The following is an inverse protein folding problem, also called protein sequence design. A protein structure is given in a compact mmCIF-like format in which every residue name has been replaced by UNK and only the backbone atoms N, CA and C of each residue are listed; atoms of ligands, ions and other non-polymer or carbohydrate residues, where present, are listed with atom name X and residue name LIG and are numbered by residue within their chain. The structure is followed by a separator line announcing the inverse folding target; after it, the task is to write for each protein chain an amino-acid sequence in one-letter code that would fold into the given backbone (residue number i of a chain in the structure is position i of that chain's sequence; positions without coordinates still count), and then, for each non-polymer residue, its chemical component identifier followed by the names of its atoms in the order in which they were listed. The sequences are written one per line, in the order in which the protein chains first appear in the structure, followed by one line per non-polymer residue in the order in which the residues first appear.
data_IF_278307226278
#
_entry.id   IF_278307226278
#
_cell.length_a   1.000
_cell.length_b   1.000
_cell.length_c   1.000
_cell.angle_alpha   90.00
_cell.angle_beta   90.00
_cell.angle_gamma   90.00
#
_symmetry.space_group_name_H-M   'P 1'
#
loop_
_entity.id
_entity.type
_entity.pdbx_description
1 polymer ?
#
# COMPACT_ATOMS: atom_id res chain seq x y z
N UNK A 1 37.44 43.23 34.63
CA UNK A 1 38.22 42.01 34.20
C UNK A 1 37.90 40.67 34.92
N UNK A 2 36.44 40.01 34.67
CA UNK A 2 36.08 38.76 35.39
C UNK A 2 35.44 37.92 34.41
N UNK A 3 35.32 37.73 33.34
CA UNK A 3 34.64 37.45 32.06
C UNK A 3 35.52 35.98 31.56
N UNK A 4 36.96 35.43 32.58
CA UNK A 4 37.78 35.04 31.69
C UNK A 4 37.99 33.46 32.28
N UNK A 5 36.43 32.99 33.30
CA UNK A 5 36.81 31.82 34.51
C UNK A 5 35.12 31.04 34.09
N UNK A 6 34.56 31.33 33.28
CA UNK A 6 33.33 30.47 32.84
C UNK A 6 33.57 29.67 31.58
N UNK A 7 33.31 28.32 31.64
CA UNK A 7 33.81 27.58 30.87
C UNK A 7 32.38 27.59 29.88
N UNK A 8 32.12 27.47 28.56
CA UNK A 8 31.16 27.69 27.62
C UNK A 8 30.03 26.49 27.67
N UNK A 9 30.28 25.55 28.53
CA UNK A 9 29.27 24.32 28.79
C UNK A 9 28.03 24.71 29.72
N UNK A 10 28.00 25.75 30.62
CA UNK A 10 27.31 26.37 31.98
C UNK A 10 26.67 27.30 31.24
N UNK A 11 26.63 27.88 30.29
CA UNK A 11 25.94 29.04 29.43
C UNK A 11 25.10 27.82 28.63
N UNK A 12 24.63 27.00 28.52
CA UNK A 12 23.31 26.24 27.89
C UNK A 12 22.93 26.03 28.40
N UNK A 13 23.32 25.30 29.70
CA UNK A 13 22.13 24.51 30.39
C UNK A 13 21.47 25.07 31.99
N UNK A 14 21.91 26.44 32.37
CA UNK A 14 20.88 27.47 32.60
C UNK A 14 21.26 29.10 33.36
N UNK A 15 22.44 28.76 32.74
CA UNK A 15 23.43 30.50 33.28
C UNK A 15 22.85 31.31 32.05
N UNK A 16 21.80 31.24 31.25
CA UNK A 16 21.21 32.22 31.11
C UNK A 16 19.94 32.99 31.25
N UNK A 17 19.08 31.79 32.04
CA UNK A 17 17.88 32.60 33.28
C UNK A 17 18.46 33.39 34.14
N UNK A 18 20.06 33.42 34.83
CA UNK A 18 20.36 33.89 36.01
C UNK A 18 21.39 35.80 35.66
N UNK A 19 21.75 35.47 34.41
CA UNK A 19 22.45 36.82 33.49
C UNK A 19 21.32 37.56 33.66
N UNK A 20 20.16 37.29 32.50
CA UNK A 20 19.34 37.48 32.49
C UNK A 20 18.30 38.61 33.37
N UNK A 21 18.62 37.57 34.75
CA UNK A 21 17.71 38.17 35.57
C UNK A 21 18.68 39.09 36.40
N UNK A 22 19.76 39.00 36.49
CA UNK A 22 20.50 40.43 36.84
C UNK A 22 21.16 41.23 36.51
N UNK A 23 20.77 41.07 34.90
CA UNK A 23 20.98 42.16 34.33
C UNK A 23 19.55 43.10 34.12
N UNK A 24 18.30 42.56 34.02
CA UNK A 24 16.99 43.19 34.53
C UNK A 24 16.78 44.01 35.61
N UNK A 25 17.39 43.20 36.39
CA UNK A 25 17.65 44.06 38.15
C UNK A 25 18.48 45.42 38.12
N UNK A 26 19.31 45.16 37.37
CA UNK A 26 20.34 46.46 37.12
C UNK A 26 19.69 47.58 35.96
N UNK A 27 19.26 47.17 34.94
CA UNK A 27 18.59 48.13 34.18
C UNK A 27 17.42 48.74 34.43
N UNK A 28 16.06 47.84 35.72
CA UNK A 28 15.34 48.40 36.27
C UNK A 28 15.57 49.83 37.45
N UNK A 29 16.72 49.45 38.24
CA UNK A 29 17.24 50.48 38.87
C UNK A 29 17.68 51.54 38.64
N UNK A 30 18.56 51.35 37.39
CA UNK A 30 18.75 52.82 37.03
C UNK A 30 17.60 53.50 35.99
N UNK A 31 16.69 52.69 35.55
CA UNK A 31 15.53 53.35 34.84
C UNK A 31 13.98 54.28 35.57
N UNK A 32 14.38 53.66 36.76
CA UNK A 32 12.94 53.47 37.90
C UNK A 32 12.82 55.24 37.64
N UNK A 33 14.03 56.20 37.87
CA UNK A 33 13.54 57.93 37.90
C UNK A 33 13.26 58.32 36.09
N UNK A 34 12.98 57.67 35.35
CA UNK A 34 12.96 58.00 33.68
C UNK A 34 11.06 57.58 33.38
N UNK A 35 10.92 56.99 34.45
CA UNK A 35 9.08 56.71 33.78
C UNK A 35 8.51 55.82 33.13
N UNK A 36 10.10 54.62 32.75
CA UNK A 36 9.40 54.12 31.35
C UNK A 36 9.61 52.44 32.18
N UNK A 37 8.41 51.81 31.55
CA UNK A 37 8.40 50.48 32.18
C UNK A 37 8.41 49.42 30.90
N UNK A 38 9.73 48.44 31.43
CA UNK A 38 10.40 47.84 30.22
C UNK A 38 9.33 46.39 30.47
N UNK A 39 8.75 45.83 29.46
CA UNK A 39 7.92 44.87 29.76
C UNK A 39 8.35 43.54 28.76
N UNK A 40 9.62 43.76 28.10
CA UNK A 40 10.23 42.55 27.48
C UNK A 40 11.01 43.16 26.61
N UNK A 41 12.22 42.54 26.92
CA UNK A 41 13.43 42.63 26.61
C UNK A 41 13.98 41.60 25.51
N UNK A 42 13.98 41.41 24.70
CA UNK A 42 13.81 40.26 23.46
C UNK A 42 15.03 40.85 22.92
N UNK A 43 16.04 39.52 22.52
CA UNK A 43 17.66 39.73 21.49
C UNK A 43 16.88 39.81 19.81
N UNK A 44 16.86 40.75 19.49
CA UNK A 44 16.51 40.59 17.80
C UNK A 44 17.54 40.95 16.72
N UNK A 45 18.47 38.78 16.61
CA UNK A 45 19.16 38.93 15.86
C UNK A 45 18.95 37.30 15.17
N UNK A 46 18.55 36.86 14.58
CA UNK A 46 18.49 35.63 14.69
C UNK A 46 19.94 34.66 14.84
N UNK A 47 19.90 34.28 15.40
CA UNK A 47 21.29 33.00 16.02
C UNK A 47 21.91 32.67 15.19
N UNK A 48 22.89 32.69 14.93
CA UNK A 48 23.82 32.52 13.32
C UNK A 48 24.61 31.78 14.11
N UNK A 49 24.03 30.21 13.51
CA UNK A 49 24.53 29.28 13.81
C UNK A 49 26.22 28.32 13.42
N UNK A 50 26.88 28.42 13.98
CA UNK A 50 28.08 27.87 13.46
C UNK A 50 27.75 26.79 12.22
N UNK A 51 28.35 27.34 11.03
CA UNK A 51 28.18 26.14 10.02
C UNK A 51 27.75 24.84 9.69
N UNK A 52 28.53 23.60 11.15
CA UNK A 52 28.21 22.90 11.14
C UNK A 52 27.41 22.45 11.56
N UNK A 53 26.71 23.63 12.51
CA UNK A 53 25.48 22.43 12.90
C UNK A 53 24.34 22.76 11.83
N UNK A 54 24.31 23.77 11.33
CA UNK A 54 23.38 23.98 9.77
C UNK A 54 23.62 22.93 9.35
N UNK A 55 25.04 22.33 8.77
CA UNK A 55 24.75 21.09 8.06
C UNK A 55 24.36 19.72 8.34
N UNK A 56 24.99 19.75 10.19
CA UNK A 56 23.87 18.85 10.90
C UNK A 56 22.49 18.84 10.67
N UNK A 57 22.03 20.04 10.71
CA UNK A 57 20.30 19.89 10.98
C UNK A 57 19.52 19.78 9.33
N UNK A 58 20.58 20.02 8.27
CA UNK A 58 20.42 19.73 7.05
C UNK A 58 20.58 18.55 6.58
N UNK A 59 21.46 17.59 6.99
CA UNK A 59 21.65 16.20 7.08
C UNK A 59 20.39 15.42 7.72
N UNK A 60 19.98 15.62 9.34
CA UNK A 60 19.40 14.86 9.48
C UNK A 60 17.55 14.99 8.49
N UNK A 61 17.16 16.08 8.75
CA UNK A 61 16.68 16.70 7.86
C UNK A 61 16.24 15.91 6.47
N UNK A 62 16.96 15.89 5.82
CA UNK A 62 17.58 14.59 4.65
C UNK A 62 17.49 13.55 4.87
N UNK A 63 17.93 13.09 5.60
CA UNK A 63 17.91 11.83 5.77
C UNK A 63 16.41 11.45 6.49
N UNK A 64 15.76 12.29 7.54
CA UNK A 64 14.29 11.86 7.68
C UNK A 64 13.38 11.57 6.28
N UNK A 65 13.71 12.99 5.73
CA UNK A 65 12.53 13.06 4.54
C UNK A 65 13.14 11.59 3.66
N UNK A 66 14.33 10.96 3.60
CA UNK A 66 14.55 10.42 2.24
C UNK A 66 14.05 8.68 3.41
N UNK A 67 14.00 8.78 4.47
CA UNK A 67 13.12 7.26 5.60
C UNK A 67 11.81 7.64 5.35
N UNK A 68 11.39 8.38 5.20
CA UNK A 68 9.80 8.55 5.05
C UNK A 68 9.45 8.64 3.72
N UNK A 69 10.28 8.88 2.64
CA UNK A 69 9.69 8.47 1.34
C UNK A 69 9.76 7.00 0.87
N UNK A 70 10.83 6.54 1.40
CA UNK A 70 11.31 5.29 1.05
C UNK A 70 10.38 4.19 2.17
N UNK A 71 9.47 4.50 3.20
CA UNK A 71 8.73 3.62 4.06
C UNK A 71 7.23 4.13 2.84
N UNK A 72 7.16 5.06 2.48
CA UNK A 72 5.54 5.35 1.76
C UNK A 72 6.24 4.73 0.34
N UNK A 73 6.89 4.94 -0.26
CA UNK A 73 7.49 3.79 -1.35
C UNK A 73 7.30 2.10 -0.78
N UNK A 74 7.63 1.49 0.28
CA UNK A 74 7.01 0.23 0.84
C UNK A 74 5.77 0.46 0.92
N UNK A 75 5.27 0.87 1.63
CA UNK A 75 3.81 0.54 1.79
C UNK A 75 2.95 0.84 0.36
N UNK A 76 3.31 1.89 -0.36
CA UNK A 76 2.83 1.45 -1.56
C UNK A 76 3.30 0.11 -2.38
N UNK A 77 4.45 -0.52 -2.66
CA UNK A 77 4.61 -1.52 -3.23
C UNK A 77 3.93 -2.62 -2.82
N UNK A 78 4.07 -2.60 -1.14
CA UNK A 78 3.63 -3.53 -0.66
C UNK A 78 1.53 -3.68 -1.06
N UNK A 79 1.12 -1.98 -0.78
CA UNK A 79 -0.34 -2.18 -1.46
C UNK A 79 -0.90 -2.83 -2.98
N UNK A 80 0.03 -2.24 -3.48
CA UNK A 80 0.47 -3.20 -5.38
C UNK A 80 0.43 -4.55 -5.31
N UNK A 81 0.96 -5.18 -4.30
CA UNK A 81 1.15 -6.41 -4.19
C UNK A 81 0.34 -7.08 -3.72
N UNK A 82 -0.65 -6.50 -2.69
CA UNK A 82 -1.80 -7.08 -1.82
C UNK A 82 -2.40 -7.02 -3.19
N UNK A 83 -2.65 -5.75 -3.70
CA UNK A 83 -3.82 -5.70 -5.20
C UNK A 83 -3.75 -6.79 -5.91
N UNK A 84 -2.39 -6.91 -6.62
CA UNK A 84 -2.36 -7.76 -7.80
C UNK A 84 -2.56 -9.46 -7.18
N UNK A 85 -1.89 -10.06 -6.00
CA UNK A 85 -2.86 -11.04 -5.46
C UNK A 85 -3.92 -11.01 -4.98
N UNK A 86 -4.77 -10.40 -4.51
CA UNK A 86 -6.47 -10.12 -4.35
C UNK A 86 -7.03 -10.66 -6.02
N UNK A 87 -6.33 -9.71 -6.99
CA UNK A 87 -7.01 -10.11 -8.16
C UNK A 87 -6.73 -11.30 -9.25
N UNK A 88 -5.48 -11.71 -8.73
CA UNK A 88 -5.00 -13.22 -8.92
C UNK A 88 -5.85 -14.42 -8.38
N UNK A 89 -6.19 -14.24 -7.28
CA UNK A 89 -6.99 -14.93 -6.23
C UNK A 89 -8.29 -15.29 -7.13
N UNK A 90 -8.89 -13.58 -7.05
CA UNK A 90 -10.20 -13.63 -7.45
C UNK A 90 -10.22 -14.14 -9.04
N UNK A 91 -9.34 -14.38 -9.76
CA UNK A 91 -9.54 -14.46 -10.99
C UNK A 91 -9.44 -15.80 -10.72
N UNK A 92 -9.05 -16.78 -10.41
CA UNK A 92 -8.53 -18.42 -9.90
C UNK A 92 -9.95 -18.59 -9.62
N UNK A 93 -10.27 -18.18 -8.49
CA UNK A 93 -11.72 -18.59 -7.84
C UNK A 93 -12.98 -18.15 -9.17
N UNK A 94 -12.64 -17.09 -9.89
CA UNK A 94 -13.79 -17.31 -10.88
C UNK A 94 -13.91 -18.11 -11.83
N UNK A 95 -12.81 -18.46 -12.23
CA UNK A 95 -12.30 -19.96 -12.85
C UNK A 95 -12.76 -21.23 -12.73
N UNK A 96 -12.02 -21.13 -11.43
CA UNK A 96 -12.81 -22.46 -10.69
C UNK A 96 -14.32 -22.82 -10.74
N UNK A 97 -15.46 -21.36 -9.96
CA UNK A 97 -16.51 -21.56 -10.33
C UNK A 97 -17.29 -21.61 -11.46
N UNK A 98 -16.87 -21.34 -12.22
CA UNK A 98 -16.92 -21.24 -13.96
C UNK A 98 -16.78 -22.52 -14.39
N UNK A 99 -15.54 -23.40 -14.31
CA UNK A 99 -15.50 -24.99 -14.16
C UNK A 99 -16.45 -25.59 -13.70
N UNK A 100 -16.57 -25.45 -12.25
CA UNK A 100 -17.49 -25.70 -11.58
C UNK A 100 -18.89 -26.24 -12.27
N UNK A 101 -19.32 -25.20 -12.83
CA UNK A 101 -20.77 -24.47 -13.05
C UNK A 101 -20.68 -25.37 -14.63
N UNK A 102 -19.72 -25.60 -15.52
CA UNK A 102 -19.74 -26.24 -16.69
C UNK A 102 -19.90 -27.53 -16.71
N UNK A 103 -19.03 -27.90 -15.70
CA UNK A 103 -18.99 -29.86 -15.22
C UNK A 103 -20.35 -29.98 -14.41
N UNK A 104 -20.90 -29.70 -14.23
CA UNK A 104 -22.29 -29.18 -13.50
C UNK A 104 -23.60 -29.44 -14.36
N UNK A 105 -23.49 -28.48 -15.00
CA UNK A 105 -23.98 -28.60 -16.39
C UNK A 105 -24.15 -29.77 -17.54
N UNK A 106 -22.75 -30.03 -17.62
CA UNK A 106 -22.78 -31.33 -18.56
C UNK A 106 -23.07 -32.88 -17.87
N UNK A 107 -23.01 -32.63 -16.22
CA UNK A 107 -23.41 -33.87 -15.51
C UNK A 107 -24.79 -34.29 -15.72
N UNK A 108 -25.36 -32.84 -15.53
CA UNK A 108 -27.20 -32.74 -15.44
C UNK A 108 -27.28 -32.91 -16.36
N UNK A 109 -27.41 -32.71 -17.83
CA UNK A 109 -26.83 -33.42 -19.67
C UNK A 109 -26.95 -34.53 -19.54
N UNK A 110 -25.81 -34.82 -19.12
CA UNK A 110 -25.74 -36.48 -19.19
C UNK A 110 -26.74 -37.02 -18.54
N UNK A 111 -26.90 -37.01 -17.19
CA UNK A 111 -27.94 -37.45 -16.63
C UNK A 111 -29.33 -37.49 -17.66
N UNK A 112 -29.95 -36.39 -17.83
CA UNK A 112 -31.33 -36.14 -18.52
C UNK A 112 -31.04 -36.97 -19.80
N UNK A 113 -29.68 -36.81 -20.62
CA UNK A 113 -29.97 -38.33 -21.69
C UNK A 113 -29.58 -39.55 -21.31
N UNK A 114 -29.07 -39.79 -20.07
CA UNK A 114 -28.70 -41.11 -19.92
C UNK A 114 -30.77 -41.50 -19.27
N UNK A 115 -31.64 -40.75 -18.56
CA UNK A 115 -33.01 -41.05 -18.16
C UNK A 115 -33.67 -41.04 -19.12
N UNK A 116 -33.66 -40.23 -20.43
CA UNK A 116 -34.10 -39.94 -21.65
C UNK A 116 -33.18 -40.87 -23.31
N UNK A 117 -33.25 -42.25 -22.99
CA UNK A 117 -32.69 -42.55 -24.28
C UNK A 117 -33.19 -42.14 -25.55
N UNK A 118 -34.74 -42.72 -25.51
CA UNK A 118 -35.11 -41.93 -26.90
C UNK A 118 -35.30 -40.84 -27.54
N UNK A 119 -34.70 -39.57 -26.87
CA UNK A 119 -34.70 -38.23 -27.06
C UNK A 119 -33.41 -38.26 -28.20
N UNK A 120 -32.50 -39.01 -27.74
CA UNK A 120 -30.99 -39.31 -28.20
C UNK A 120 -30.89 -40.14 -29.81
N UNK A 121 -32.02 -40.78 -29.83
CA UNK A 121 -32.71 -41.53 -30.55
C UNK A 121 -33.53 -40.74 -31.59
N UNK A 122 -34.24 -39.80 -31.62
CA UNK A 122 -35.02 -38.73 -31.86
C UNK A 122 -34.12 -37.55 -32.51
N UNK A 123 -32.95 -37.28 -31.24
CA UNK A 123 -31.85 -35.92 -31.84
C UNK A 123 -31.33 -36.25 -32.66
N UNK A 124 -30.65 -37.82 -32.91
CA UNK A 124 -29.80 -38.53 -33.41
C UNK A 124 -30.42 -38.48 -34.94
N UNK A 125 -31.69 -39.27 -35.24
CA UNK A 125 -32.87 -38.87 -36.41
C UNK A 125 -33.03 -37.93 -37.00
N UNK A 126 -33.27 -36.97 -36.18
CA UNK A 126 -33.40 -35.30 -36.50
C UNK A 126 -32.06 -34.50 -37.31
N UNK A 127 -31.05 -34.50 -36.72
CA UNK A 127 -29.15 -34.24 -37.13
C UNK A 127 -29.23 -34.99 -38.24
N UNK A 128 -29.63 -36.73 -38.54
CA UNK A 128 -29.01 -37.38 -39.41
C UNK A 128 -29.83 -36.79 -41.07
N UNK A 129 -29.28 -36.55 -41.98
CA UNK A 129 -29.92 -36.39 -43.32
C UNK A 129 -30.39 -37.19 -44.31
N UNK A 130 -30.37 -38.45 -43.31
CA UNK A 130 -31.23 -39.76 -44.18
C UNK A 130 -30.03 -40.18 -45.37
N UNK A 131 -29.13 -40.06 -45.14
CA UNK A 131 -27.91 -40.70 -46.35
C UNK A 131 -27.13 -41.65 -45.09
N UNK A 132 -27.49 -42.94 -45.60
CA UNK A 132 -26.34 -44.10 -45.19
C UNK A 132 -24.95 -43.87 -45.09
N UNK A 133 -23.95 -44.17 -44.72
CA UNK A 133 -23.00 -43.88 -44.93
C UNK A 133 -21.94 -44.79 -45.58
N UNK A 134 -21.54 -44.66 -46.98
CA UNK A 134 -21.44 -45.35 -48.14
C UNK A 134 -20.00 -46.25 -48.18
N UNK A 135 -19.17 -45.78 -46.93
CA UNK A 135 -17.87 -46.53 -46.83
C UNK A 135 -17.98 -47.03 -45.26
N UNK A 136 -18.84 -47.89 -45.19
CA UNK A 136 -18.56 -49.00 -43.86
C UNK A 136 -17.61 -49.36 -44.39
N UNK A 137 -16.62 -48.86 -43.14
CA UNK A 137 -14.73 -50.09 -43.14
C UNK A 137 -15.60 -51.25 -42.03
N UNK A 138 -15.22 -52.52 -42.47
CA UNK A 138 -15.18 -53.85 -41.95
C UNK A 138 -15.32 -53.97 -40.34
N UNK A 139 -16.47 -54.10 -39.70
CA UNK A 139 -16.63 -54.11 -38.64
C UNK A 139 -17.26 -52.52 -37.68
N UNK A 140 -17.50 -51.62 -38.27
CA UNK A 140 -18.05 -50.75 -37.60
C UNK A 140 -19.72 -51.01 -37.26
N UNK A 141 -20.29 -51.06 -36.33
CA UNK A 141 -21.32 -51.61 -35.96
C UNK A 141 -22.44 -50.70 -36.69
N UNK A 142 -23.52 -50.88 -37.58
CA UNK A 142 -24.54 -49.55 -38.22
C UNK A 142 -25.11 -49.28 -37.10
N UNK A 143 -25.53 -48.26 -36.44
CA UNK A 143 -26.53 -47.32 -35.77
C UNK A 143 -27.80 -47.86 -36.19
N UNK A 144 -28.50 -48.41 -34.99
CA UNK A 144 -29.58 -48.64 -34.85
C UNK A 144 -30.56 -50.15 -35.64
N UNK A 145 -29.56 -50.90 -35.79
CA UNK A 145 -29.82 -52.07 -36.16
C UNK A 145 -29.25 -53.02 -35.16
N UNK A 146 -30.18 -53.79 -34.18
CA UNK A 146 -29.15 -55.00 -33.57
C UNK A 146 -29.86 -55.74 -34.30
N UNK A 147 -28.88 -56.72 -34.26
CA UNK A 147 -27.87 -57.71 -35.29
C UNK A 147 -28.49 -58.99 -34.00
N UNK A 148 -29.59 -59.82 -34.10
CA UNK A 148 -29.99 -61.07 -33.04
C UNK A 148 -28.74 -62.27 -33.22
#
# INVERSE_FOLDING_TARGET
RLASRMSTDKFIDGGKAELLENALKEIQSDMGPVGIQVISLSYVGRPEYPPTVIDSINAKVTANQKTLQREQEVKQREAEANMLRAEADGQADAKLKLAEAEAKSIQIRGQAMRENPEVLQLEAINKWNGTLPQYMTSGASTPFIQVK
#
